data_IF_782151883811
#
_entry.id   IF_782151883811
#
_cell.length_a   1.000
_cell.length_b   1.000
_cell.length_c   1.000
_cell.angle_alpha   90.00
_cell.angle_beta   90.00
_cell.angle_gamma   90.00
#
_symmetry.space_group_name_H-M   'P 1'
#
loop_
_entity.id
_entity.type
_entity.pdbx_description
1 polymer ?
#
# COMPACT_ATOMS: atom_id res chain seq x y z
N UNK A 1 -59.19 25.37 20.38
CA UNK A 1 -58.21 24.93 19.66
C UNK A 1 -57.06 24.64 20.22
N UNK A 2 -56.84 23.54 19.11
CA UNK A 2 -55.81 21.71 19.46
C UNK A 2 -54.13 22.44 19.21
N UNK A 3 -53.52 22.41 20.40
CA UNK A 3 -52.33 22.41 20.01
C UNK A 3 -51.14 21.16 19.20
N UNK A 4 -51.12 21.42 18.12
CA UNK A 4 -50.34 20.02 17.68
C UNK A 4 -49.33 19.91 17.60
N UNK A 5 -48.41 19.37 19.01
CA UNK A 5 -47.13 18.77 19.52
C UNK A 5 -46.58 19.15 18.28
N UNK A 6 -45.15 19.18 17.63
CA UNK A 6 -44.56 18.56 16.31
C UNK A 6 -43.19 18.13 17.25
N UNK A 7 -42.76 16.51 17.60
CA UNK A 7 -42.07 16.22 17.93
C UNK A 7 -41.05 15.87 17.09
N UNK A 8 -40.20 16.90 16.39
CA UNK A 8 -38.42 16.59 15.73
C UNK A 8 -37.50 15.51 16.81
N UNK A 9 -37.54 14.52 16.04
CA UNK A 9 -37.21 13.19 16.24
C UNK A 9 -35.37 13.65 15.58
N UNK A 10 -35.08 14.23 16.16
CA UNK A 10 -33.22 14.53 15.66
C UNK A 10 -32.45 13.19 15.56
N UNK A 11 -32.45 12.17 14.53
CA UNK A 11 -31.65 11.07 13.91
C UNK A 11 -30.35 11.29 14.21
N UNK A 12 -29.83 11.53 14.75
CA UNK A 12 -28.01 11.36 15.36
C UNK A 12 -27.85 10.39 14.64
N UNK A 13 -27.40 10.75 13.32
CA UNK A 13 -26.10 9.26 12.63
C UNK A 13 -24.94 9.73 13.20
N UNK A 14 -24.75 9.23 14.08
CA UNK A 14 -23.48 8.49 14.74
C UNK A 14 -22.94 7.91 13.07
N UNK A 15 -22.11 8.71 12.50
CA UNK A 15 -21.28 8.19 11.41
C UNK A 15 -20.19 7.46 12.05
N UNK A 16 -19.90 5.97 12.23
CA UNK A 16 -18.72 5.52 12.61
C UNK A 16 -17.55 5.89 11.78
N UNK A 17 -16.58 6.94 12.50
CA UNK A 17 -15.50 7.21 11.91
C UNK A 17 -14.58 5.93 11.70
N UNK A 18 -14.46 6.54 10.15
CA UNK A 18 -13.53 4.76 9.58
C UNK A 18 -12.82 4.96 10.19
N UNK A 19 -12.05 4.00 10.93
CA UNK A 19 -11.03 3.89 11.51
C UNK A 19 -9.27 3.71 10.61
N UNK A 20 -8.81 5.03 11.55
CA UNK A 20 -7.49 5.28 10.60
C UNK A 20 -6.73 4.05 10.59
N UNK A 21 -5.92 3.93 8.88
CA UNK A 21 -5.11 2.29 8.47
C UNK A 21 -4.11 2.41 8.89
N UNK A 22 -2.86 1.82 9.82
CA UNK A 22 -1.60 1.82 9.32
C UNK A 22 -1.36 0.66 9.16
N UNK A 23 -0.82 0.73 7.34
CA UNK A 23 -0.39 -1.09 6.77
C UNK A 23 0.44 -0.77 6.61
N UNK A 24 1.29 -1.81 7.30
CA UNK A 24 2.76 -2.05 6.97
C UNK A 24 3.37 -3.43 5.80
N UNK A 25 3.78 -3.58 4.77
CA UNK A 25 4.34 -4.25 3.60
C UNK A 25 5.46 -4.92 4.72
N UNK A 26 5.30 -6.31 4.37
CA UNK A 26 6.19 -7.03 4.95
C UNK A 26 6.86 -7.96 4.26
N UNK A 27 7.93 -8.18 3.85
CA UNK A 27 8.79 -8.71 3.18
C UNK A 27 9.30 -9.78 3.96
N UNK A 28 9.14 -11.56 4.30
CA UNK A 28 9.44 -12.61 5.06
C UNK A 28 10.99 -12.55 5.11
N UNK A 29 11.18 -12.47 6.06
CA UNK A 29 12.66 -12.78 6.94
C UNK A 29 12.54 -14.03 8.04
N UNK A 30 13.99 -13.98 8.34
CA UNK A 30 14.14 -14.86 10.19
C UNK A 30 14.50 -14.46 11.18
N UNK A 31 14.54 -12.39 11.36
CA UNK A 31 14.54 -11.58 11.88
C UNK A 31 13.13 -11.73 12.47
N UNK A 32 13.37 -11.11 13.83
CA UNK A 32 12.04 -10.59 14.66
C UNK A 32 11.32 -9.68 14.31
N UNK A 33 10.27 -9.53 14.06
CA UNK A 33 9.68 -8.42 13.57
C UNK A 33 8.98 -8.03 14.69
N UNK A 34 8.84 -6.50 14.67
CA UNK A 34 7.38 -6.03 15.35
C UNK A 34 6.06 -5.43 14.70
N UNK A 35 5.32 -6.51 15.00
CA UNK A 35 3.71 -5.82 14.01
C UNK A 35 2.96 -5.15 14.88
N UNK A 36 3.13 -4.58 16.39
CA UNK A 36 2.31 -3.38 17.49
C UNK A 36 2.23 -2.14 16.21
N UNK A 37 1.29 -1.58 16.31
CA UNK A 37 0.31 -0.76 16.00
C UNK A 37 -0.19 -0.69 14.52
N UNK A 38 0.63 -1.63 13.81
CA UNK A 38 0.29 -1.98 12.70
C UNK A 38 -1.78 -2.38 12.20
N UNK A 39 -2.25 -2.05 12.00
CA UNK A 39 -3.75 -2.20 11.57
C UNK A 39 -3.68 -3.23 10.67
N UNK A 40 -2.96 -3.20 9.62
CA UNK A 40 -3.09 -4.20 8.11
C UNK A 40 -2.13 -4.52 8.08
N UNK A 41 -1.27 -5.83 7.54
CA UNK A 41 -0.14 -6.32 7.14
C UNK A 41 -0.15 -6.76 6.02
N UNK A 42 0.37 -6.46 4.58
CA UNK A 42 0.72 -6.54 3.18
C UNK A 42 1.62 -7.53 3.16
N UNK A 43 1.25 -8.86 3.29
CA UNK A 43 1.91 -9.31 2.96
C UNK A 43 2.96 -9.71 1.86
N UNK A 44 4.00 -9.64 1.51
CA UNK A 44 4.58 -9.30 0.04
C UNK A 44 5.79 -10.23 -0.19
N UNK A 45 5.82 -11.45 -1.12
CA UNK A 45 4.54 -10.78 -2.03
C UNK A 45 4.31 -12.21 -3.01
N UNK A 46 2.78 -12.52 -3.41
CA UNK A 46 2.93 -13.51 -4.33
C UNK A 46 3.08 -13.08 -5.92
N UNK A 47 4.09 -13.82 -6.49
CA UNK A 47 4.20 -13.56 -7.58
C UNK A 47 3.72 -14.28 -8.77
N UNK A 48 3.12 -13.68 -10.07
CA UNK A 48 2.69 -14.02 -10.77
C UNK A 48 3.58 -15.00 -11.59
N UNK A 49 3.33 -16.48 -11.64
CA UNK A 49 3.92 -17.24 -13.10
C UNK A 49 4.21 -16.58 -14.00
N UNK A 50 5.54 -16.99 -14.97
CA UNK A 50 6.30 -17.10 -16.07
C UNK A 50 4.48 -16.84 -17.04
N UNK A 51 3.51 -17.95 -17.21
CA UNK A 51 2.56 -17.98 -18.02
C UNK A 51 1.81 -16.80 -17.78
N UNK A 52 1.74 -16.10 -17.20
CA UNK A 52 0.95 -14.47 -16.52
C UNK A 52 -0.24 -14.98 -15.95
N UNK A 53 -0.83 -16.49 -15.93
CA UNK A 53 -2.29 -16.30 -15.60
C UNK A 53 -2.50 -17.39 -14.56
N UNK A 54 -1.77 -17.43 -13.53
CA UNK A 54 -1.10 -18.24 -12.52
C UNK A 54 -0.56 -17.37 -10.89
N UNK A 55 -0.34 -17.89 -10.37
CA UNK A 55 0.65 -17.45 -9.25
C UNK A 55 1.55 -18.49 -8.49
N UNK A 56 3.39 -18.08 -8.38
CA UNK A 56 3.80 -19.15 -8.07
C UNK A 56 3.15 -19.36 -6.50
N UNK A 57 3.61 -20.47 -6.06
CA UNK A 57 3.05 -21.20 -4.31
C UNK A 57 3.98 -20.40 -3.84
N UNK A 58 3.80 -20.02 -2.36
CA UNK A 58 4.49 -19.45 -1.17
C UNK A 58 5.31 -19.89 -0.94
N UNK A 59 6.71 -19.42 -0.47
CA UNK A 59 7.43 -20.24 -0.01
C UNK A 59 6.83 -20.50 1.68
N UNK A 60 7.46 -21.77 2.42
CA UNK A 60 7.18 -22.33 3.72
C UNK A 60 5.53 -21.75 4.27
N UNK A 61 4.74 -22.64 3.44
CA UNK A 61 3.03 -22.39 3.67
C UNK A 61 3.24 -22.60 4.97
N UNK A 62 3.15 -23.42 5.74
CA UNK A 62 2.69 -23.79 7.37
C UNK A 62 3.51 -22.08 8.16
N UNK A 63 4.69 -22.02 7.92
CA UNK A 63 5.03 -20.77 8.82
C UNK A 63 4.15 -19.65 8.42
N UNK A 64 3.07 -19.31 6.61
CA UNK A 64 2.42 -18.31 6.30
C UNK A 64 1.11 -18.47 7.14
N UNK A 65 0.59 -19.55 7.02
CA UNK A 65 -0.53 -19.23 7.69
C UNK A 65 -0.59 -19.68 9.49
N UNK A 66 0.89 -20.19 9.91
CA UNK A 66 1.15 -19.31 11.21
C UNK A 66 1.08 -17.98 11.44
N UNK A 67 1.84 -17.35 10.94
CA UNK A 67 2.14 -15.97 10.51
C UNK A 67 0.14 -14.96 10.48
N UNK A 68 -0.15 -15.31 9.96
CA UNK A 68 -1.89 -15.14 9.53
C UNK A 68 -2.45 -14.76 10.68
N UNK A 69 -2.31 -16.58 11.20
CA UNK A 69 -3.50 -16.73 12.80
C UNK A 69 -3.03 -15.89 13.67
N UNK A 70 -1.52 -16.09 13.61
CA UNK A 70 -1.14 -14.94 15.19
C UNK A 70 -1.51 -13.16 14.67
N UNK A 71 -1.71 -13.08 13.52
CA UNK A 71 -1.60 -12.06 13.52
C UNK A 71 -3.10 -11.46 13.64
N UNK A 72 -4.13 -12.72 13.06
CA UNK A 72 -5.40 -12.43 13.28
C UNK A 72 -6.03 -12.37 15.07
N UNK A 73 -5.21 -12.95 15.68
CA UNK A 73 -5.22 -13.02 17.40
C UNK A 73 -4.60 -11.90 17.75
N UNK A 74 -4.07 -10.79 17.53
CA UNK A 74 -3.89 -9.68 17.59
C UNK A 74 -5.16 -8.97 17.26
N UNK A 75 -5.74 -9.07 16.26
CA UNK A 75 -7.13 -8.36 16.02
C UNK A 75 -6.56 -7.29 14.73
N UNK A 76 -5.52 -8.34 14.05
CA UNK A 76 -4.41 -7.45 12.60
C UNK A 76 -5.52 -8.00 11.45
N UNK A 77 -5.47 -7.34 10.45
CA UNK A 77 -5.92 -8.19 9.05
C UNK A 77 -4.57 -8.35 8.23
N UNK A 78 -4.64 -9.68 7.63
CA UNK A 78 -3.46 -9.52 6.68
C UNK A 78 -3.87 -9.65 4.97
N UNK A 79 -3.24 -9.39 4.44
CA UNK A 79 -3.50 -9.15 2.84
C UNK A 79 -2.00 -9.78 2.46
N UNK A 80 -2.70 -10.69 1.29
CA UNK A 80 -1.53 -10.87 0.40
C UNK A 80 -1.34 -9.73 -1.02
N UNK A 81 0.12 -9.14 -0.91
CA UNK A 81 0.64 -8.28 -1.71
C UNK A 81 0.80 -8.96 -3.26
N UNK A 82 0.57 -8.99 -4.52
CA UNK A 82 0.35 -9.26 -5.62
C UNK A 82 1.17 -8.93 -6.38
N UNK A 83 2.49 -9.01 -6.90
CA UNK A 83 2.89 -8.31 -7.96
C UNK A 83 4.13 -7.49 -7.26
N UNK A 84 4.77 -6.70 -7.87
CA UNK A 84 5.61 -5.36 -7.20
C UNK A 84 6.98 -5.56 -8.07
N UNK A 85 7.71 -4.56 -8.08
CA UNK A 85 8.63 -4.06 -8.90
C UNK A 85 9.68 -4.79 -9.33
N UNK A 86 9.53 -5.69 -11.10
CA UNK A 86 9.99 -6.64 -11.38
C UNK A 86 9.67 -7.51 -10.65
N UNK A 87 8.29 -8.35 -10.90
CA UNK A 87 7.92 -9.23 -10.84
C UNK A 87 8.79 -11.16 -10.97
N UNK A 88 10.25 -10.87 -10.95
CA UNK A 88 11.44 -12.11 -10.72
C UNK A 88 11.97 -12.04 -12.42
N UNK A 89 11.55 -10.96 -13.50
CA UNK A 89 12.49 -10.96 -14.53
C UNK A 89 13.51 -9.85 -14.96
N UNK A 90 12.99 -8.85 -14.43
CA UNK A 90 13.84 -7.77 -14.21
C UNK A 90 13.48 -6.62 -13.39
N UNK A 91 13.95 -6.24 -13.00
CA UNK A 91 13.99 -4.39 -12.55
C UNK A 91 12.46 -3.68 -13.16
N UNK A 92 11.62 -3.49 -12.97
CA UNK A 92 10.52 -2.94 -13.25
C UNK A 92 9.73 -3.58 -14.37
N UNK A 93 10.12 -5.00 -14.97
CA UNK A 93 9.35 -5.51 -15.74
C UNK A 93 7.86 -6.18 -15.52
N UNK A 94 7.01 -5.68 -15.73
CA UNK A 94 5.55 -5.99 -15.58
C UNK A 94 4.92 -7.26 -16.42
N UNK A 95 6.14 -7.62 -17.55
CA UNK A 95 5.27 -8.33 -18.84
C UNK A 95 4.23 -9.55 -18.26
N UNK A 96 4.39 -10.34 -17.43
CA UNK A 96 3.53 -11.12 -17.07
C UNK A 96 2.42 -10.57 -16.48
N UNK A 97 2.10 -9.49 -15.60
CA UNK A 97 1.08 -8.42 -16.03
C UNK A 97 0.06 -7.94 -16.91
N UNK A 98 0.74 -7.88 -17.97
CA UNK A 98 0.25 -7.77 -19.63
C UNK A 98 -0.33 -8.83 -19.69
N UNK A 99 0.59 -9.89 -20.42
CA UNK A 99 0.35 -11.26 -20.64
C UNK A 99 -1.00 -11.93 -19.98
N UNK A 100 -1.36 -11.83 -18.32
CA UNK A 100 -2.09 -12.05 -17.73
C UNK A 100 -3.50 -11.44 -18.08
N UNK A 101 -3.19 -10.19 -18.16
CA UNK A 101 -4.42 -9.32 -18.30
C UNK A 101 -4.74 -9.29 -19.65
N UNK A 102 -3.97 -9.46 -20.93
CA UNK A 102 -4.60 -9.59 -22.03
C UNK A 102 -5.89 -10.42 -22.99
N UNK A 103 -6.28 -11.42 -22.18
CA UNK A 103 -7.40 -12.04 -22.68
C UNK A 103 -8.09 -12.71 -21.26
N UNK A 104 -9.40 -12.28 -21.31
CA UNK A 104 -10.58 -12.80 -20.60
C UNK A 104 -10.50 -13.85 -19.86
N UNK A 105 -9.80 -15.15 -20.62
CA UNK A 105 -9.49 -16.12 -19.82
C UNK A 105 -7.87 -16.01 -18.73
N UNK A 106 -7.45 -15.44 -19.29
CA UNK A 106 -6.04 -15.25 -18.64
C UNK A 106 -6.52 -14.54 -17.07
N UNK A 107 -7.05 -13.29 -17.36
CA UNK A 107 -7.71 -12.78 -15.88
C UNK A 107 -8.54 -13.84 -15.35
N UNK A 108 -9.55 -14.40 -15.86
CA UNK A 108 -10.26 -15.57 -15.05
C UNK A 108 -9.34 -16.45 -14.47
N UNK A 109 -8.20 -16.74 -15.08
CA UNK A 109 -7.16 -18.33 -14.56
C UNK A 109 -6.55 -17.65 -13.49
N UNK A 110 -6.22 -16.13 -13.56
CA UNK A 110 -5.15 -15.70 -12.53
C UNK A 110 -6.17 -15.26 -11.34
N UNK A 111 -7.63 -14.93 -11.10
CA UNK A 111 -8.97 -14.34 -10.86
C UNK A 111 -8.93 -15.82 -9.45
N UNK A 112 -8.85 -16.72 -10.18
CA UNK A 112 -9.51 -17.99 -9.66
C UNK A 112 -7.94 -18.79 -8.78
N UNK A 113 -6.68 -18.31 -9.57
CA UNK A 113 -5.51 -18.77 -8.65
C UNK A 113 -5.40 -18.16 -7.37
N UNK A 114 -5.39 -16.73 -8.09
CA UNK A 114 -5.70 -15.76 -6.56
C UNK A 114 -6.68 -16.10 -4.98
N UNK A 115 -7.75 -16.00 -5.69
CA UNK A 115 -9.08 -16.32 -4.78
C UNK A 115 -8.60 -17.67 -4.08
N UNK A 116 -7.86 -18.60 -4.59
CA UNK A 116 -7.89 -20.08 -4.15
C UNK A 116 -6.53 -19.82 -2.84
N UNK A 117 -5.46 -18.90 -3.32
CA UNK A 117 -4.71 -18.61 -2.86
C UNK A 117 -4.92 -17.65 -1.10
N UNK A 118 -6.04 -16.76 -1.56
CA UNK A 118 -6.46 -16.08 -0.22
C UNK A 118 -7.62 -17.01 0.55
N UNK A 119 -8.16 -18.08 -0.08
CA UNK A 119 -8.92 -19.05 1.39
C UNK A 119 -7.54 -20.25 1.70
N UNK A 120 -6.93 -20.54 0.76
CA UNK A 120 -6.04 -21.34 1.65
C UNK A 120 -4.88 -20.91 2.56
N UNK A 121 -4.31 -20.28 2.67
CA UNK A 121 -3.82 -19.06 3.62
C UNK A 121 -4.50 -17.99 5.03
N UNK A 122 -5.74 -18.17 4.39
CA UNK A 122 -6.82 -17.51 5.07
C UNK A 122 -5.98 -15.92 5.22
N UNK A 123 -5.91 -15.89 4.03
CA UNK A 123 -5.86 -14.04 4.16
C UNK A 123 -7.30 -13.24 3.86
N UNK A 124 -7.05 -12.08 4.24
CA UNK A 124 -8.29 -11.16 4.79
C UNK A 124 -8.57 -10.19 3.15
N UNK A 125 -7.98 -10.04 2.64
CA UNK A 125 -7.67 -9.35 1.36
C UNK A 125 -6.33 -9.45 0.42
N UNK A 126 -6.72 -9.25 -0.79
CA UNK A 126 -5.28 -8.60 -1.89
C UNK A 126 -5.26 -7.44 -2.17
N UNK A 127 -3.51 -7.12 -1.94
CA UNK A 127 -2.94 -5.65 -2.78
C UNK A 127 -2.53 -5.64 -3.99
N UNK A 128 -3.30 -5.41 -5.01
CA UNK A 128 -2.50 -5.43 -6.67
C UNK A 128 -1.35 -4.52 -6.65
N UNK A 129 -0.29 -4.86 -6.59
CA UNK A 129 1.00 -4.25 -6.99
C UNK A 129 1.74 -4.56 -8.66
N UNK A 130 0.73 -4.09 -9.45
CA UNK A 130 0.88 -4.04 -10.53
C UNK A 130 1.80 -2.81 -11.08
N UNK A 131 3.36 -2.66 -11.61
CA UNK A 131 3.70 -1.25 -11.27
C UNK A 131 4.77 -1.20 -12.50
N UNK A 132 3.65 -0.67 -13.80
CA UNK A 132 2.73 0.03 -14.06
C UNK A 132 1.88 -0.49 -14.92
N UNK A 133 0.11 -0.83 -15.26
CA UNK A 133 -0.17 -0.26 -16.31
C UNK A 133 -0.14 0.72 -17.09
N UNK A 134 0.24 0.01 -18.31
CA UNK A 134 0.27 1.79 -19.24
C UNK A 134 -0.97 2.53 -19.71
N UNK A 135 -0.49 3.62 -19.79
CA UNK A 135 -1.58 5.01 -19.59
C UNK A 135 -2.42 4.63 -20.99
N UNK A 136 -2.08 3.88 -21.90
CA UNK A 136 -3.01 3.75 -23.12
C UNK A 136 -3.42 2.46 -22.78
N UNK A 137 -4.67 2.73 -23.90
CA UNK A 137 -5.66 1.20 -24.20
C UNK A 137 -4.38 -0.13 -24.64
N UNK A 138 -4.30 -1.15 -24.96
CA UNK A 138 -5.38 -2.02 -23.88
C UNK A 138 -5.06 -2.28 -22.57
N UNK A 139 -3.63 -1.79 -21.76
CA UNK A 139 -3.49 -2.08 -20.93
C UNK A 139 -3.91 -0.98 -19.57
N UNK A 140 -4.63 0.12 -20.15
CA UNK A 140 -5.58 1.00 -18.77
C UNK A 140 -6.62 -0.22 -18.63
N UNK A 141 -7.59 -0.55 -19.68
CA UNK A 141 -8.58 -1.03 -20.09
C UNK A 141 -8.56 -2.98 -19.24
N UNK A 142 -7.70 -3.15 -19.57
CA UNK A 142 -7.46 -4.53 -18.94
C UNK A 142 -7.39 -4.41 -17.27
N UNK A 143 -6.53 -3.18 -16.96
CA UNK A 143 -6.85 -2.90 -15.60
C UNK A 143 -7.76 -3.09 -14.89
N UNK A 144 -9.13 -2.34 -15.52
CA UNK A 144 -10.42 -1.92 -15.21
C UNK A 144 -10.83 -3.46 -14.61
N UNK A 145 -10.83 -3.88 -16.30
CA UNK A 145 -11.85 -5.46 -16.22
C UNK A 145 -10.76 -6.64 -15.21
N UNK A 146 -9.63 -6.40 -14.94
CA UNK A 146 -8.88 -7.35 -13.66
C UNK A 146 -9.06 -6.59 -12.42
N UNK A 147 -9.41 -5.37 -12.02
CA UNK A 147 -9.73 -5.39 -10.77
C UNK A 147 -11.13 -5.00 -10.15
N UNK A 148 -12.04 -5.05 -11.37
CA UNK A 148 -13.74 -5.81 -11.27
C UNK A 148 -13.86 -6.87 -10.85
N UNK A 149 -13.16 -8.04 -11.41
CA UNK A 149 -13.14 -9.33 -11.64
C UNK A 149 -12.75 -9.68 -10.51
N UNK A 150 -11.82 -9.26 -9.92
CA UNK A 150 -11.16 -9.73 -8.19
C UNK A 150 -12.08 -9.05 -7.46
N UNK A 151 -12.26 -7.78 -7.44
CA UNK A 151 -13.31 -7.35 -6.56
C UNK A 151 -14.48 -8.22 -6.39
N UNK A 152 -15.49 -8.87 -7.83
CA UNK A 152 -16.27 -9.75 -7.63
C UNK A 152 -16.38 -11.13 -6.83
N UNK A 153 -14.77 -11.29 -7.49
CA UNK A 153 -14.61 -12.62 -6.40
C UNK A 153 -13.98 -12.85 -5.07
N UNK A 154 -13.43 -11.32 -5.09
CA UNK A 154 -13.27 -11.63 -3.27
C UNK A 154 -14.27 -10.73 -2.41
N UNK A 155 -15.13 -9.93 -2.71
CA UNK A 155 -16.24 -9.28 -1.72
C UNK A 155 -17.40 -11.04 -1.55
N UNK A 156 -17.32 -11.54 -2.51
CA UNK A 156 -18.27 -12.64 -2.64
C UNK A 156 -17.89 -13.55 -1.26
N UNK A 157 -16.72 -13.66 -0.50
CA UNK A 157 -15.57 -14.21 -0.04
C UNK A 157 -15.82 -13.45 1.23
N UNK A 158 -16.29 -11.82 1.35
CA UNK A 158 -15.93 -10.96 2.36
C UNK A 158 -14.99 -10.19 2.51
N UNK A 159 -14.04 -10.82 1.49
CA UNK A 159 -12.52 -10.15 0.98
C UNK A 159 -12.56 -8.61 0.81
N UNK A 160 -11.22 -7.91 1.06
CA UNK A 160 -11.14 -6.57 0.57
C UNK A 160 -10.02 -6.46 -0.91
N UNK A 161 -10.21 -6.01 -1.93
CA UNK A 161 -9.15 -5.52 -2.83
C UNK A 161 -8.43 -3.98 -2.68
N UNK A 162 -7.13 -4.30 -2.44
CA UNK A 162 -6.37 -3.00 -2.58
C UNK A 162 -5.44 -2.93 -3.94
N UNK A 163 -4.87 -1.76 -3.94
CA UNK A 163 -3.70 -1.78 -5.11
C UNK A 163 -3.14 -0.61 -4.71
N UNK A 164 -1.31 -0.70 -4.84
CA UNK A 164 -0.74 0.17 -4.68
C UNK A 164 -0.41 0.68 -6.34
N UNK A 165 0.05 2.19 -6.26
CA UNK A 165 0.26 3.11 -7.33
C UNK A 165 1.46 3.89 -7.10
N UNK A 166 1.51 4.41 -8.41
CA UNK A 166 2.60 5.41 -8.61
C UNK A 166 2.54 6.60 -7.85
N UNK A 167 3.24 7.61 -7.18
CA UNK A 167 3.12 8.47 -6.42
C UNK A 167 2.33 9.93 -6.99
N UNK A 168 2.82 10.39 -8.20
CA UNK A 168 1.76 10.76 -8.92
C UNK A 168 2.70 10.68 -11.03
N UNK A 169 1.97 11.55 -11.88
CA UNK A 169 2.67 11.68 -12.99
C UNK A 169 1.59 10.65 -13.98
N UNK A 170 2.26 10.36 -15.19
CA UNK A 170 1.58 10.13 -16.37
C UNK A 170 1.38 8.38 -16.18
N UNK A 171 2.15 7.63 -15.46
CA UNK A 171 2.09 6.51 -15.37
C UNK A 171 1.01 6.15 -14.19
N UNK A 172 0.17 7.32 -13.31
CA UNK A 172 -1.14 7.36 -12.49
C UNK A 172 -2.22 6.87 -13.86
N UNK A 173 -2.42 6.84 -15.22
CA UNK A 173 -3.03 7.46 -15.96
C UNK A 173 -3.81 6.03 -16.10
N UNK A 174 -2.73 5.01 -15.93
CA UNK A 174 -2.95 3.61 -16.44
C UNK A 174 -3.97 2.79 -15.80
N UNK A 175 -4.04 3.56 -14.69
CA UNK A 175 -5.53 3.42 -13.08
C UNK A 175 -6.21 3.95 -13.53
N UNK A 176 -7.05 3.83 -14.55
CA UNK A 176 -8.25 4.76 -14.71
C UNK A 176 -9.34 4.86 -13.48
N UNK A 177 -10.16 6.37 -13.98
CA UNK A 177 -11.06 6.42 -12.94
C UNK A 177 -11.88 5.35 -12.31
N UNK A 178 -12.36 4.94 -13.06
CA UNK A 178 -13.83 3.81 -12.91
C UNK A 178 -13.19 2.80 -12.31
N UNK A 179 -11.64 2.11 -12.21
CA UNK A 179 -11.00 1.06 -11.63
C UNK A 179 -11.06 1.54 -9.76
N UNK A 180 -11.38 3.08 -9.42
CA UNK A 180 -11.87 3.43 -8.15
C UNK A 180 -13.07 2.91 -7.55
N UNK A 181 -13.48 2.19 -8.64
CA UNK A 181 -15.15 1.76 -7.56
C UNK A 181 -14.77 0.31 -7.44
N UNK A 182 -14.16 -0.62 -7.69
CA UNK A 182 -13.65 -1.92 -7.80
C UNK A 182 -12.79 -1.68 -6.23
N UNK A 183 -11.95 -1.05 -6.13
CA UNK A 183 -11.04 -0.91 -5.00
C UNK A 183 -11.69 -0.20 -3.47
N UNK A 184 -11.01 -0.89 -2.61
CA UNK A 184 -11.47 -0.92 -1.22
C UNK A 184 -10.49 0.15 -0.74
N UNK A 185 -9.41 0.52 -0.79
CA UNK A 185 -8.35 1.43 -0.33
C UNK A 185 -7.31 1.82 -1.63
N UNK A 186 -6.33 2.74 -2.23
CA UNK A 186 -5.34 2.51 -3.02
C UNK A 186 -4.12 3.37 -2.40
N UNK A 187 -2.94 2.45 -2.09
CA UNK A 187 -1.74 3.02 -1.85
C UNK A 187 -0.78 3.47 -2.86
N UNK A 188 -0.67 4.74 -2.20
CA UNK A 188 -0.05 6.03 -2.60
C UNK A 188 1.41 5.74 -2.60
N UNK A 189 2.49 5.27 -3.46
CA UNK A 189 3.40 5.00 -3.13
C UNK A 189 4.26 6.43 -3.32
N UNK A 190 4.14 7.21 -2.31
CA UNK A 190 4.42 8.72 -2.01
C UNK A 190 6.01 8.82 -1.35
N UNK A 191 7.05 7.63 -2.62
CA UNK A 191 8.69 7.83 -2.38
C UNK A 191 9.36 7.23 -3.57
N UNK A 192 10.31 7.39 -3.72
CA UNK A 192 11.41 7.04 -5.28
C UNK A 192 11.36 8.53 -6.09
N UNK A 193 11.05 9.40 -5.89
CA UNK A 193 11.07 10.33 -6.67
C UNK A 193 12.69 10.57 -7.02
N UNK A 194 13.44 10.59 -6.81
CA UNK A 194 14.58 10.22 -7.47
C UNK A 194 15.09 9.71 -8.60
N UNK A 195 14.03 8.78 -8.94
CA UNK A 195 14.39 7.65 -10.07
C UNK A 195 14.40 8.05 -11.14
N UNK A 196 15.00 8.19 -11.87
CA UNK A 196 15.75 8.71 -12.93
C UNK A 196 15.64 10.62 -12.97
N UNK A 197 16.33 10.65 -11.93
CA UNK A 197 16.47 12.25 -11.85
C UNK A 197 18.16 12.25 -12.28
N UNK A 198 18.39 13.66 -12.99
CA UNK A 198 19.93 14.05 -12.83
C UNK A 198 20.76 14.61 -11.52
N UNK A 199 19.40 15.04 -10.76
CA UNK A 199 19.73 15.94 -9.67
C UNK A 199 19.65 14.92 -8.58
N UNK A 200 20.62 15.03 -7.55
CA UNK A 200 20.85 14.65 -5.62
C UNK A 200 19.57 14.64 -5.60
N UNK A 201 19.10 14.69 -4.85
CA UNK A 201 17.49 14.95 -4.08
C UNK A 201 17.08 13.75 -3.32
N UNK A 202 15.85 14.70 -2.00
CA UNK A 202 15.51 13.34 -1.04
C UNK A 202 14.43 12.68 -1.93
N UNK A 203 14.23 11.01 -2.01
CA UNK A 203 13.16 10.71 -2.80
C UNK A 203 11.73 10.59 -2.36
N UNK A 204 11.42 11.13 -0.76
CA UNK A 204 10.16 11.01 -0.31
C UNK A 204 10.66 12.53 0.62
N UNK A 205 10.92 14.01 0.19
CA UNK A 205 10.37 14.97 0.84
C UNK A 205 8.44 14.91 1.44
N UNK A 206 8.91 15.87 2.47
CA UNK A 206 7.33 16.38 2.94
C UNK A 206 6.25 16.67 1.52
N UNK A 207 7.19 17.34 0.99
CA UNK A 207 6.32 18.50 -0.48
C UNK A 207 5.92 17.26 -1.66
N UNK A 208 6.66 16.25 -1.73
CA UNK A 208 6.25 14.70 -2.72
C UNK A 208 5.04 14.19 -1.89
N UNK A 209 4.72 14.14 -0.54
CA UNK A 209 3.63 13.62 -0.25
C UNK A 209 2.00 14.61 -0.15
N UNK A 210 2.68 15.97 -0.38
CA UNK A 210 1.34 17.05 -1.00
C UNK A 210 1.28 17.00 -2.37
N UNK A 211 2.19 16.75 -3.02
CA UNK A 211 2.06 16.60 -4.67
C UNK A 211 1.41 14.39 -5.10
N UNK A 212 1.87 14.21 -4.02
CA UNK A 212 1.23 13.06 -4.52
C UNK A 212 -0.27 13.04 -4.24
N UNK A 213 -0.85 13.59 -2.78
CA UNK A 213 -2.36 13.87 -2.54
C UNK A 213 -3.17 14.27 -2.85
N UNK A 214 -2.26 15.65 -3.86
CA UNK A 214 -2.78 16.50 -4.97
C UNK A 214 -3.39 15.64 -6.30
N UNK A 215 -2.44 15.05 -6.77
CA UNK A 215 -2.38 14.47 -8.18
C UNK A 215 -4.10 13.50 -7.61
N UNK A 216 -3.81 12.62 -6.32
CA UNK A 216 -4.41 11.64 -6.72
C UNK A 216 -6.38 11.86 -6.17
N UNK A 217 -6.61 12.72 -5.60
CA UNK A 217 -7.74 13.77 -4.69
C UNK A 217 -7.86 14.39 -5.83
N UNK A 218 -7.38 15.57 -6.13
CA UNK A 218 -7.85 16.88 -6.66
C UNK A 218 -7.59 16.91 -8.58
N UNK A 219 -6.56 15.83 -9.18
CA UNK A 219 -6.53 15.93 -10.00
C UNK A 219 -7.13 14.55 -10.79
N UNK A 220 -7.02 13.37 -10.06
CA UNK A 220 -7.59 11.77 -10.26
C UNK A 220 -8.62 11.75 -9.92
N UNK A 221 -9.00 12.79 -9.04
CA UNK A 221 -10.72 12.27 -8.32
C UNK A 221 -10.91 11.41 -7.61
N UNK A 222 -9.70 11.32 -6.97
CA UNK A 222 -10.23 9.63 -6.00
C UNK A 222 -10.58 10.10 -4.77
N UNK A 223 -11.55 9.48 -4.13
CA UNK A 223 -12.09 9.80 -2.91
C UNK A 223 -11.01 9.89 -2.27
N UNK A 224 -11.08 11.10 -0.90
CA UNK A 224 -9.91 10.61 0.22
C UNK A 224 -10.33 9.72 0.71
N UNK A 225 -11.42 9.30 1.43
CA UNK A 225 -11.20 8.22 2.37
C UNK A 225 -11.01 6.66 1.87
N UNK A 226 -10.51 6.68 0.39
CA UNK A 226 -9.91 5.56 -0.38
C UNK A 226 -8.65 5.96 -0.77
N UNK A 227 -8.07 7.03 -0.01
CA UNK A 227 -6.26 6.98 -0.17
C UNK A 227 -5.84 6.64 0.76
N UNK A 228 -4.50 5.89 0.47
CA UNK A 228 -3.57 5.54 1.85
C UNK A 228 -2.04 6.35 1.32
N UNK A 229 -1.38 6.99 2.14
CA UNK A 229 -0.64 7.45 2.09
C UNK A 229 0.58 6.79 2.30
N UNK A 230 2.05 6.72 1.15
CA UNK A 230 2.92 5.49 1.27
C UNK A 230 4.37 6.56 2.14
N UNK A 231 4.84 5.62 2.95
CA UNK A 231 6.04 6.24 3.74
C UNK A 231 6.86 5.54 4.08
N UNK A 232 8.19 5.54 3.21
CA UNK A 232 9.49 4.34 3.27
C UNK A 232 10.19 4.98 4.63
N UNK A 233 10.28 3.59 4.69
CA UNK A 233 11.10 3.08 5.89
C UNK A 233 12.94 2.91 5.77
N UNK A 234 13.01 3.20 4.17
CA UNK A 234 14.30 3.01 4.10
C UNK A 234 15.49 4.36 3.31
N UNK A 235 16.30 4.28 2.78
CA UNK A 235 17.09 5.45 2.65
C UNK A 235 17.33 5.75 0.81
N UNK A 236 17.64 6.60 0.57
CA UNK A 236 18.50 7.16 -0.61
C UNK A 236 19.11 7.97 -0.81
N UNK A 237 20.37 7.48 -1.75
CA UNK A 237 21.78 8.07 -2.32
C UNK A 237 21.38 9.18 -3.45
N UNK A 238 20.30 9.44 -3.98
CA UNK A 238 19.84 9.90 -5.16
C UNK A 238 20.13 9.54 -6.32
N UNK A 239 19.48 9.00 -7.44
CA UNK A 239 19.84 8.73 -9.01
C UNK A 239 19.47 7.20 -8.80
N UNK A 240 17.89 7.17 -7.75
CA UNK A 240 17.66 5.88 -7.35
C UNK A 240 18.65 4.77 -6.49
N UNK A 241 19.57 5.24 -6.36
CA UNK A 241 20.44 4.83 -5.57
C UNK A 241 20.06 4.08 -4.26
N UNK A 242 19.92 2.85 -3.80
CA UNK A 242 18.96 2.18 -2.73
C UNK A 242 19.99 2.45 -1.33
N UNK A 243 20.17 3.58 -0.26
CA UNK A 243 20.77 3.38 0.98
C UNK A 243 20.33 2.58 2.08
N UNK A 244 20.86 2.50 3.03
CA UNK A 244 20.59 1.77 4.75
C UNK A 244 19.16 1.52 5.08
N UNK A 245 18.68 1.16 5.44
CA UNK A 245 17.40 0.85 6.15
C UNK A 245 17.68 2.21 7.35
N UNK A 246 16.12 2.48 7.52
CA UNK A 246 16.66 3.57 9.11
C UNK A 246 16.94 3.27 9.90
N UNK A 247 16.71 1.87 10.34
CA UNK A 247 17.19 1.22 11.55
C UNK A 247 18.96 0.82 11.25
N UNK A 248 19.47 1.07 10.22
CA UNK A 248 20.49 1.31 10.10
C UNK A 248 21.57 2.18 10.28
N UNK A 249 20.84 3.36 9.54
CA UNK A 249 21.06 4.78 9.74
C UNK A 249 21.46 4.48 11.08
N UNK A 250 20.23 4.71 11.73
CA UNK A 250 20.63 4.89 13.42
C UNK A 250 21.65 4.02 14.16
N UNK A 251 21.92 3.11 13.50
CA UNK A 251 23.17 2.02 13.93
C UNK A 251 24.38 2.59 13.47
N UNK A 252 24.40 3.80 12.27
CA UNK A 252 25.80 4.37 12.00
C UNK A 252 25.46 5.83 12.42
N UNK A 253 24.67 6.02 13.83
CA UNK A 253 24.56 7.71 14.31
C UNK A 253 23.75 8.59 13.61
N UNK A 254 23.21 7.97 12.83
CA UNK A 254 22.20 9.34 12.31
C UNK A 254 21.23 9.12 13.28
N UNK A 255 20.89 10.64 13.28
CA UNK A 255 19.76 11.08 14.55
C UNK A 255 18.17 10.75 14.00
N UNK A 256 17.71 10.22 14.73
CA UNK A 256 16.06 9.76 14.23
C UNK A 256 15.05 10.71 13.79
N UNK A 257 15.60 12.29 13.83
CA UNK A 257 14.62 12.96 14.11
C UNK A 257 14.75 13.70 12.71
N UNK A 258 16.22 13.78 11.88
CA UNK A 258 16.67 14.30 10.74
C UNK A 258 16.24 13.32 9.73
N UNK A 259 16.25 14.58 8.02
CA UNK A 259 16.07 13.67 7.09
C UNK A 259 17.43 12.85 5.99
N UNK A 260 18.55 13.51 6.69
CA UNK A 260 19.70 13.38 6.23
C UNK A 260 21.07 12.61 6.51
N UNK A 261 21.88 12.12 6.33
CA UNK A 261 23.06 11.21 6.72
C UNK A 261 23.80 10.93 5.85
N UNK A 262 24.98 11.34 6.00
CA UNK A 262 25.83 10.92 5.09
C UNK A 262 26.04 10.78 3.94
N UNK A 263 24.79 11.07 3.15
CA UNK A 263 25.14 11.22 1.86
C UNK A 263 23.35 10.34 1.34
N UNK A 264 22.93 9.85 2.45
CA UNK A 264 21.51 9.10 2.30
C UNK A 264 20.66 10.02 2.85
N UNK A 265 19.53 10.01 2.11
CA UNK A 265 18.31 11.12 2.42
C UNK A 265 16.72 9.74 2.98
N UNK A 266 17.16 10.17 4.14
CA UNK A 266 15.49 9.24 5.00
C UNK A 266 14.38 9.96 5.70
N UNK A 267 13.48 9.50 6.04
CA UNK A 267 12.43 10.20 6.57
C UNK A 267 12.36 9.76 8.31
N UNK A 268 13.38 10.64 9.20
CA UNK A 268 13.34 10.73 10.61
C UNK A 268 11.98 11.18 11.26
N UNK A 269 11.75 11.34 12.60
CA UNK A 269 10.12 11.19 13.50
C UNK A 269 9.32 12.05 12.83
N UNK A 270 9.81 13.37 12.65
CA UNK A 270 9.27 14.70 12.73
C UNK A 270 8.67 14.74 10.94
N UNK A 271 9.23 14.37 10.26
CA UNK A 271 8.51 13.90 8.74
C UNK A 271 7.27 12.78 8.46
N UNK A 272 7.94 11.98 9.49
CA UNK A 272 7.10 10.79 9.41
C UNK A 272 5.71 11.26 9.97
N UNK A 273 5.84 11.91 11.40
CA UNK A 273 4.44 12.55 12.08
C UNK A 273 3.91 13.46 10.97
N UNK A 274 5.01 14.41 10.65
CA UNK A 274 4.40 15.81 9.64
C UNK A 274 3.09 15.10 8.62
N UNK A 275 3.62 13.88 7.97
CA UNK A 275 3.06 13.35 6.68
C UNK A 275 1.69 12.65 7.40
N UNK A 276 1.71 11.91 8.19
CA UNK A 276 0.61 11.12 9.41
C UNK A 276 -0.37 12.16 9.37
N UNK A 277 -0.01 13.61 10.52
CA UNK A 277 -1.06 14.49 10.26
C UNK A 277 -1.69 14.71 9.18
N UNK A 278 -0.61 15.22 7.89
CA UNK A 278 -1.35 15.45 6.54
C UNK A 278 -2.30 14.61 6.13
N UNK A 279 -1.79 13.33 6.13
CA UNK A 279 -3.22 12.03 5.61
C UNK A 279 -4.55 12.21 6.52
N UNK A 280 -4.17 12.52 7.53
CA UNK A 280 -5.46 12.48 8.93
C UNK A 280 -6.16 13.68 8.70
N UNK A 281 -5.44 14.64 8.71
CA UNK A 281 -6.34 16.07 8.65
C UNK A 281 -6.58 16.13 7.17
N UNK A 282 -6.64 15.58 6.42
CA UNK A 282 -7.37 15.36 4.79
C UNK A 282 -7.86 14.59 4.15
N UNK A 283 -8.52 13.78 6.04
CA UNK A 283 -9.33 12.06 5.32
C UNK A 283 -8.73 11.60 4.76
N UNK A 284 -7.62 11.22 4.66
CA UNK A 284 -7.21 10.02 4.14
C UNK A 284 -7.64 8.99 4.80
N UNK A 285 -7.74 7.37 4.31
CA UNK A 285 -8.06 6.18 4.89
C UNK A 285 -7.08 5.82 5.76
N UNK A 286 -5.81 5.76 5.68
CA UNK A 286 -4.66 5.75 6.74
C UNK A 286 -2.72 6.23 5.77
N UNK A 287 -1.91 5.68 6.37
CA UNK A 287 -0.67 5.40 6.09
C UNK A 287 -0.44 4.02 5.70
N UNK A 288 0.66 3.84 4.44
CA UNK A 288 1.24 2.48 4.60
C UNK A 288 2.93 2.97 4.78
N UNK A 289 3.65 1.83 4.87
CA UNK A 289 4.79 1.64 5.12
C UNK A 289 5.90 0.81 4.09
N UNK A 290 6.31 0.88 3.68
CA UNK A 290 7.28 0.37 2.51
C UNK A 290 8.85 0.33 3.49
N UNK A 291 9.50 -0.57 4.48
CA UNK A 291 9.06 -1.84 4.98
C UNK A 291 9.50 -1.77 6.44
N UNK A 292 8.05 -2.86 6.92
CA UNK A 292 8.67 -2.88 8.10
C UNK A 292 9.82 -3.71 8.80
N UNK A 293 10.62 -3.87 8.08
CA UNK A 293 11.86 -4.86 8.46
C UNK A 293 13.00 -3.71 8.51
N UNK A 294 12.80 -2.67 7.89
CA UNK A 294 13.45 -1.44 7.92
C UNK A 294 13.66 -0.52 9.53
N UNK A 295 12.46 -0.29 10.05
CA UNK A 295 12.39 0.04 11.31
C UNK A 295 13.20 -0.33 12.22
N UNK A 296 13.66 0.43 13.77
CA UNK A 296 13.75 -0.08 14.76
C UNK A 296 12.37 -0.59 15.62
N UNK A 297 13.17 -1.14 17.03
CA UNK A 297 12.10 -1.74 17.43
C UNK A 297 11.95 -1.10 19.22
N UNK A 298 13.01 0.23 19.35
CA UNK A 298 12.93 0.99 20.36
C UNK A 298 11.63 2.43 20.36
N UNK A 299 12.62 3.29 21.47
CA UNK A 299 11.54 4.62 21.59
C UNK A 299 11.43 5.12 20.13
N UNK A 300 12.47 4.97 19.17
CA UNK A 300 12.88 6.08 17.62
C UNK A 300 11.86 5.05 16.49
N UNK A 301 11.05 4.20 16.75
CA UNK A 301 10.13 3.33 16.22
C UNK A 301 9.62 4.58 14.98
N UNK A 302 9.76 4.43 14.08
CA UNK A 302 8.83 5.03 12.91
C UNK A 302 7.15 5.19 13.15
N UNK A 303 6.68 3.55 13.20
CA UNK A 303 5.38 3.10 13.26
C UNK A 303 5.08 3.30 14.77
N UNK A 304 5.83 3.68 15.61
CA UNK A 304 5.45 4.22 16.83
C UNK A 304 5.14 5.76 17.15
N UNK A 305 6.18 6.23 16.01
CA UNK A 305 5.75 7.88 15.45
C UNK A 305 4.42 7.86 14.75
N UNK A 306 4.08 6.80 13.84
CA UNK A 306 3.06 6.79 12.77
C UNK A 306 1.56 7.09 13.77
N UNK A 307 1.95 6.05 15.14
CA UNK A 307 0.43 6.07 15.92
C UNK A 307 -0.02 7.05 16.90
N UNK A 308 1.21 7.83 17.33
CA UNK A 308 1.05 8.47 18.15
C UNK A 308 0.34 10.01 17.40
N UNK A 309 0.67 10.20 15.80
CA UNK A 309 0.76 11.21 14.82
C UNK A 309 -0.85 10.81 14.68
N UNK A 310 -1.67 9.88 14.52
CA UNK A 310 -2.68 9.41 14.19
C UNK A 310 -3.78 9.48 15.65
N UNK A 311 -3.63 9.57 16.37
CA UNK A 311 -4.43 9.73 17.42
C UNK A 311 -4.74 11.48 17.85
#
# INVERSE_FOLDING_TARGET
>A
MRIITLLLCFLSFSGIAQEFKIIGYYMPTSEKVNFDHYTHINYSFAIPAPSGDTLLPLRNTERVMELVKDLHKQGKKVFISVGGWGIGDAPGDDTRFHKMAETEKGRRTFINSTLNLVKTYGFDGVDLDWEYPDEDSPSADQYVELVKGLHTALHKENKELTAAVISYGRKGYGIKNEAFNYLDWINLMAYDDDYGSEEIKAHSPYALAQKSIDYWLKERKLPAHKAVLGLPYYSKKGHGQYGPSYKDLLKDGASPYDDYWKGAFYNGIFTIQNKTRLAKDLGLAGVMVWEIRHDTSDEYSLVRAIYQASK
#
